data_IF_988977211578
#
_entry.id   IF_988977211578
#
_cell.length_a   1.000
_cell.length_b   1.000
_cell.length_c   1.000
_cell.angle_alpha   90.00
_cell.angle_beta   90.00
_cell.angle_gamma   90.00
#
_symmetry.space_group_name_H-M   'P 1'
#
loop_
_entity.id
_entity.type
_entity.pdbx_description
1 polymer ?
#
# COMPACT_ATOMS: atom_id res chain seq x y z
N UNK A 1 11.51 -1.31 -6.28
CA UNK A 1 9.86 -0.25 -6.14
C UNK A 1 10.27 -0.01 -4.60
N UNK A 2 10.42 1.18 -4.60
CA UNK A 2 10.10 1.48 -2.71
C UNK A 2 8.59 1.81 -2.33
N UNK A 3 8.25 1.24 -1.24
CA UNK A 3 6.89 1.51 -1.10
C UNK A 3 7.24 3.07 0.41
N UNK A 4 5.91 3.56 0.32
CA UNK A 4 5.91 4.70 1.10
C UNK A 4 5.98 4.80 2.26
N UNK A 5 5.69 5.20 3.30
CA UNK A 5 5.37 5.46 4.69
C UNK A 5 5.28 6.71 5.17
N UNK A 6 4.36 7.37 5.39
CA UNK A 6 4.37 8.55 6.35
C UNK A 6 3.30 8.85 7.99
N UNK A 7 3.34 9.86 7.91
CA UNK A 7 2.22 9.97 9.28
C UNK A 7 1.98 11.95 9.10
N UNK A 8 0.75 12.07 9.40
CA UNK A 8 0.48 13.26 9.21
C UNK A 8 0.31 14.48 10.79
N UNK A 9 0.99 15.06 10.50
CA UNK A 9 0.78 15.71 12.43
C UNK A 9 0.05 15.92 12.87
N UNK A 10 -1.45 16.34 12.17
CA UNK A 10 -3.17 16.82 12.35
C UNK A 10 -3.52 15.37 12.66
N UNK A 11 -3.11 14.17 12.37
CA UNK A 11 -3.73 13.41 12.72
C UNK A 11 -2.80 11.67 13.41
N UNK A 12 -3.48 10.88 13.81
CA UNK A 12 -2.43 9.35 14.46
C UNK A 12 -2.67 8.54 13.64
N UNK A 13 -3.07 8.80 12.68
CA UNK A 13 -2.92 7.79 10.79
C UNK A 13 -2.13 7.38 10.85
N UNK A 14 -1.57 6.31 10.25
CA UNK A 14 -0.56 5.88 9.81
C UNK A 14 -0.78 5.01 8.49
N UNK A 15 0.12 5.93 6.99
CA UNK A 15 -0.28 5.76 5.78
C UNK A 15 1.11 5.17 5.48
N UNK A 16 0.43 3.67 4.59
CA UNK A 16 1.40 3.12 3.66
C UNK A 16 0.75 3.24 2.38
N UNK A 17 1.90 3.56 1.54
CA UNK A 17 1.75 3.50 0.23
C UNK A 17 2.49 2.66 -0.93
N UNK A 18 1.77 1.51 -1.24
CA UNK A 18 1.95 0.77 -2.44
C UNK A 18 2.15 1.18 -3.59
N UNK A 19 3.28 1.56 -3.91
CA UNK A 19 3.70 2.05 -5.64
C UNK A 19 3.52 1.12 -7.04
N UNK A 20 2.73 1.31 -7.65
CA UNK A 20 1.66 0.05 -8.43
C UNK A 20 1.56 0.78 -9.70
N UNK A 21 2.70 0.85 -11.03
CA UNK A 21 3.01 1.04 -12.58
C UNK A 21 1.83 0.10 -13.53
N UNK A 22 0.42 0.77 -14.06
CA UNK A 22 -0.47 0.23 -14.31
C UNK A 22 -0.50 0.65 -15.64
N UNK A 23 -0.54 -0.47 -16.85
CA UNK A 23 -0.69 0.22 -18.55
C UNK A 23 -2.41 0.14 -19.09
N UNK A 24 -3.13 -0.77 -17.66
CA UNK A 24 -4.41 -1.14 -18.50
C UNK A 24 -5.23 -0.35 -17.19
N UNK A 25 -6.58 -0.45 -17.10
CA UNK A 25 -7.80 0.07 -16.06
C UNK A 25 -8.04 -0.48 -14.64
N UNK A 26 -7.02 -1.91 -14.53
CA UNK A 26 -7.12 -2.13 -13.41
C UNK A 26 -5.94 -2.70 -12.50
N UNK A 27 -5.95 -2.23 -11.28
CA UNK A 27 -4.99 -2.88 -10.78
C UNK A 27 -4.85 -3.89 -9.42
N UNK A 28 -4.28 -4.66 -10.29
CA UNK A 28 -3.84 -6.22 -9.43
C UNK A 28 -3.08 -6.21 -8.30
N UNK A 29 -3.48 -6.67 -7.63
CA UNK A 29 -3.47 -6.10 -5.68
C UNK A 29 -3.09 -8.20 -5.34
N UNK A 30 -2.01 -8.83 -6.20
CA UNK A 30 -1.77 -9.96 -5.98
C UNK A 30 -0.48 -10.52 -5.56
N UNK A 31 -0.33 -11.11 -4.49
CA UNK A 31 0.74 -11.84 -4.00
C UNK A 31 0.69 -13.19 -4.13
N UNK A 32 2.13 -13.95 -3.54
CA UNK A 32 2.18 -14.94 -3.16
C UNK A 32 1.60 -15.54 -2.07
N UNK A 33 1.53 -14.59 -0.98
CA UNK A 33 1.20 -15.38 0.29
C UNK A 33 -0.18 -14.76 0.30
N UNK A 34 -0.67 -13.70 0.12
CA UNK A 34 -2.26 -13.03 0.53
C UNK A 34 -2.30 -11.73 -0.19
N UNK A 35 -3.29 -11.28 -0.87
CA UNK A 35 -3.70 -9.91 -1.60
C UNK A 35 -2.85 -8.78 -0.92
N UNK A 36 -2.33 -7.98 -1.74
CA UNK A 36 -1.81 -7.18 -1.25
C UNK A 36 -2.37 -5.78 -0.36
N UNK A 37 -2.03 -5.04 0.56
CA UNK A 37 -2.71 -4.57 1.20
C UNK A 37 -3.52 -5.04 1.97
N UNK A 38 -3.76 -6.46 2.59
CA UNK A 38 -4.20 -7.27 3.09
C UNK A 38 -4.09 -7.49 4.63
N UNK A 39 -4.33 -7.43 5.73
CA UNK A 39 -3.74 -7.68 7.16
C UNK A 39 -2.23 -8.83 7.10
N UNK A 40 -2.86 -10.03 6.40
CA UNK A 40 -2.16 -10.89 6.08
C UNK A 40 -0.72 -10.70 5.60
N UNK A 41 -1.19 -10.00 4.48
CA UNK A 41 0.30 -9.38 3.90
C UNK A 41 0.96 -8.35 4.63
N UNK A 42 0.81 -7.26 5.39
CA UNK A 42 1.62 -6.75 6.31
C UNK A 42 2.05 -7.79 7.38
N UNK A 43 1.47 -8.44 7.94
CA UNK A 43 2.25 -9.44 8.66
C UNK A 43 3.45 -10.44 8.62
N UNK A 44 3.01 -11.20 7.17
CA UNK A 44 4.13 -11.51 6.29
C UNK A 44 5.27 -11.01 6.19
N UNK A 45 5.09 -9.06 5.64
CA UNK A 45 6.29 -8.29 5.18
C UNK A 45 6.71 -8.26 6.58
N UNK A 46 6.29 -8.13 7.93
CA UNK A 46 6.50 -7.49 9.30
C UNK A 46 7.16 -8.87 9.38
N UNK A 47 7.10 -9.59 8.98
CA UNK A 47 8.03 -10.99 9.77
C UNK A 47 9.10 -11.16 9.24
N UNK A 48 8.87 -11.16 7.79
CA UNK A 48 10.26 -11.29 7.17
C UNK A 48 11.41 -10.02 6.87
N UNK A 49 10.69 -9.06 7.52
CA UNK A 49 11.61 -7.87 7.39
C UNK A 49 12.86 -8.10 8.40
N UNK A 50 14.06 -8.09 7.70
CA UNK A 50 15.49 -7.99 8.51
C UNK A 50 16.30 -7.02 7.60
N UNK A 51 17.46 -6.06 8.46
CA UNK A 51 16.72 -5.61 9.55
C UNK A 51 15.47 -4.95 9.74
N UNK A 52 14.62 -5.25 11.46
CA UNK A 52 13.41 -4.82 11.57
C UNK A 52 13.23 -3.15 11.57
N UNK A 53 12.24 -2.56 10.91
CA UNK A 53 12.46 -1.42 10.73
C UNK A 53 11.68 -0.25 11.63
N UNK A 54 11.73 0.43 11.60
CA UNK A 54 10.73 1.50 12.65
C UNK A 54 9.27 2.16 12.26
N UNK A 55 9.75 2.03 10.63
CA UNK A 55 8.71 2.26 9.99
C UNK A 55 7.62 0.70 9.97
N UNK A 56 8.19 -0.75 10.27
CA UNK A 56 7.11 -1.25 9.71
C UNK A 56 6.59 -1.95 11.79
N UNK A 57 7.86 -1.37 12.78
CA UNK A 57 7.15 -1.21 13.95
C UNK A 57 5.62 -0.04 14.32
N UNK A 58 5.67 0.81 13.59
CA UNK A 58 4.71 2.09 13.49
C UNK A 58 3.25 1.60 12.47
N UNK A 59 3.77 0.47 11.69
CA UNK A 59 2.81 -0.40 10.84
C UNK A 59 2.08 -1.89 11.70
N UNK A 60 2.53 -2.24 12.74
CA UNK A 60 2.14 -3.67 13.12
C UNK A 60 1.48 -2.60 14.28
N UNK A 61 1.99 -1.79 15.02
CA UNK A 61 0.92 -1.22 15.68
C UNK A 61 -0.22 -0.33 15.48
N UNK A 62 -0.50 0.06 14.31
CA UNK A 62 -1.45 0.73 14.34
C UNK A 62 -2.47 -0.24 13.32
N UNK A 63 -1.87 -1.19 12.98
CA UNK A 63 -3.58 -2.20 12.67
C UNK A 63 -4.44 -2.11 13.15
N UNK A 64 -3.94 -3.39 14.57
CA UNK A 64 -5.00 -3.34 15.51
C UNK A 64 -5.66 -2.15 15.79
N UNK A 65 -5.21 -0.76 15.87
CA UNK A 65 -6.01 0.27 16.29
C UNK A 65 -6.51 1.05 15.56
N UNK A 66 -6.67 0.45 13.93
CA UNK A 66 -7.69 0.93 12.55
C UNK A 66 -6.95 2.21 12.35
N UNK A 67 -5.27 2.49 12.75
CA UNK A 67 -4.96 3.84 12.22
C UNK A 67 -4.58 4.05 11.02
N UNK A 68 -4.23 2.19 10.74
CA UNK A 68 -3.07 2.09 9.14
C UNK A 68 -4.26 2.43 7.63
N UNK A 69 -3.85 3.67 7.34
CA UNK A 69 -4.12 3.66 6.38
C UNK A 69 -3.37 3.07 5.10
N UNK A 70 -4.13 2.06 4.13
CA UNK A 70 -3.32 1.51 3.17
C UNK A 70 -4.30 2.64 1.60
N UNK A 71 -2.91 2.47 1.25
CA UNK A 71 -2.90 3.44 -0.57
C UNK A 71 -2.51 2.48 -1.26
N UNK A 72 -2.73 2.56 -2.51
CA UNK A 72 -2.16 2.40 -3.98
C UNK A 72 -2.10 3.83 -4.77
N UNK A 73 -0.76 3.50 -5.19
CA UNK A 73 -0.66 5.07 -6.08
C UNK A 73 0.28 4.74 -6.97
N UNK A 74 0.24 5.41 -8.37
CA UNK A 74 1.06 5.23 -9.42
C UNK A 74 0.45 6.02 -10.30
N UNK A 75 1.42 5.72 -11.85
CA UNK A 75 0.92 6.07 -12.99
C UNK A 75 0.35 4.98 -13.78
N UNK A 76 -1.10 5.73 -14.08
CA UNK A 76 -1.68 4.88 -15.40
C UNK A 76 -1.20 5.36 -16.82
N UNK A 77 -0.72 4.47 -17.57
CA UNK A 77 -0.84 4.52 -19.09
C UNK A 77 -2.64 4.32 -19.24
N UNK A 78 -2.72 5.00 -20.41
CA UNK A 78 -4.43 4.28 -21.08
C UNK A 78 -3.51 3.38 -22.04
N UNK A 79 -4.48 2.35 -22.50
CA UNK A 79 -4.29 1.31 -23.57
C UNK A 79 -4.12 2.25 -24.95
N UNK A 80 -4.72 3.55 -25.07
CA UNK A 80 -4.52 4.48 -26.09
C UNK A 80 -3.46 5.15 -26.22
N UNK A 81 -2.18 5.34 -26.59
CA UNK A 81 -1.30 5.88 -26.65
C UNK A 81 -1.11 7.29 -26.89
N UNK A 82 -1.99 7.55 -27.41
CA UNK A 82 -2.58 9.31 -27.59
C UNK A 82 -2.98 10.01 -26.48
N UNK A 83 -3.42 9.45 -25.49
CA UNK A 83 -3.47 10.25 -23.85
C UNK A 83 -2.66 10.36 -23.23
N UNK A 84 -2.62 11.67 -22.47
CA UNK A 84 -1.54 11.83 -21.32
C UNK A 84 -1.43 10.34 -19.99
N UNK A 85 -0.65 10.28 -19.60
CA UNK A 85 -0.33 9.37 -18.14
C UNK A 85 -1.89 10.18 -17.23
N UNK A 86 -2.26 9.48 -16.37
CA UNK A 86 -2.61 9.84 -15.14
C UNK A 86 -2.34 8.98 -13.95
N UNK A 87 -2.11 9.91 -13.06
CA UNK A 87 -1.68 9.78 -11.42
C UNK A 87 -3.08 9.18 -10.83
N UNK A 88 -2.58 8.12 -9.93
CA UNK A 88 -3.78 7.74 -9.00
C UNK A 88 -3.31 7.59 -7.70
N UNK A 89 -4.41 7.73 -6.64
CA UNK A 89 -4.14 7.68 -5.24
C UNK A 89 -5.90 6.86 -5.11
N UNK A 90 -5.50 5.46 -4.83
CA UNK A 90 -6.71 4.69 -4.27
C UNK A 90 -6.34 4.43 -2.72
N UNK A 91 -7.17 4.36 -2.13
CA UNK A 91 -7.84 4.11 -0.46
C UNK A 91 -7.85 2.48 -0.59
N UNK A 92 -7.39 1.83 -0.02
CA UNK A 92 -8.22 0.21 0.14
C UNK A 92 -8.54 -0.52 1.39
N UNK A 93 -9.89 -0.50 1.27
CA UNK A 93 -10.38 -1.45 2.43
C UNK A 93 -9.68 -2.47 3.28
N UNK A 94 -9.20 -1.97 4.82
CA UNK A 94 -9.01 -3.37 5.24
C UNK A 94 -9.50 -4.84 4.31
N UNK A 95 -8.63 -5.84 4.51
CA UNK A 95 -9.27 -7.15 3.96
C UNK A 95 -8.55 -7.47 5.16
N UNK A 96 -9.52 -8.74 5.75
CA UNK A 96 -9.26 -9.94 6.77
C UNK A 96 -9.72 -10.80 6.36
N UNK A 97 -9.11 -12.13 5.64
CA UNK A 97 -10.46 -13.07 5.43
C UNK A 97 -10.95 -13.55 6.91
#
# INVERSE_FOLDING_TARGET
MNDFYCTHPHSNSVYFVLNNWVDNRNVSLRSRVAPQLSDAWFQDRIRSQSPYSAEFAAIERAMPENRLVRLVAGIQWRVRYEEPASVYFAKVAPFSP
#
